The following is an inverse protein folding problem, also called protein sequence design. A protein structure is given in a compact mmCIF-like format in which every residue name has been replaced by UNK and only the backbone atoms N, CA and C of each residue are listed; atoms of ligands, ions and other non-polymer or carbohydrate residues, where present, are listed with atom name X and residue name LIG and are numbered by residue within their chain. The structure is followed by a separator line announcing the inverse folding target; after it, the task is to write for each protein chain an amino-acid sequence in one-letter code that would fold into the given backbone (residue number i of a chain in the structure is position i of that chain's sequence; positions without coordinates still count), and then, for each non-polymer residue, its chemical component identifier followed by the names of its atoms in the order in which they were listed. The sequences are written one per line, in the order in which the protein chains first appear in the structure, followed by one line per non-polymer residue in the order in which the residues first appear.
data_IF_484902484189
#
_entry.id   IF_484902484189
#
_cell.length_a   1.000
_cell.length_b   1.000
_cell.length_c   1.000
_cell.angle_alpha   90.00
_cell.angle_beta   90.00
_cell.angle_gamma   90.00
#
_symmetry.space_group_name_H-M   'P 1'
#
loop_
_entity.id
_entity.type
_entity.pdbx_description
1 polymer ?
#
# COMPACT_ATOMS: atom_id res chain seq x y z
N UNK A 1 -13.67 31.61 -43.77
CA UNK A 1 -11.78 30.94 -43.22
C UNK A 1 -12.70 29.98 -41.66
N UNK A 2 -12.44 29.02 -41.90
CA UNK A 2 -12.81 27.89 -40.87
C UNK A 2 -11.57 27.70 -40.21
N UNK A 3 -11.40 27.35 -39.25
CA UNK A 3 -10.30 26.64 -38.15
C UNK A 3 -10.78 25.73 -37.67
N UNK A 4 -10.25 24.74 -38.60
CA UNK A 4 -10.21 23.47 -38.34
C UNK A 4 -9.54 23.30 -36.59
N UNK A 5 -10.14 23.08 -35.63
CA UNK A 5 -9.36 22.90 -34.41
C UNK A 5 -9.39 21.33 -34.28
N UNK A 6 -8.27 20.56 -34.72
CA UNK A 6 -7.71 19.38 -34.62
C UNK A 6 -7.16 19.12 -32.93
N UNK A 7 -8.40 18.70 -31.72
CA UNK A 7 -7.86 18.32 -30.48
C UNK A 7 -7.62 16.89 -30.58
N UNK A 8 -6.50 16.82 -30.29
CA UNK A 8 -5.29 15.54 -29.80
C UNK A 8 -6.13 14.55 -28.79
N UNK A 9 -6.34 13.38 -28.78
CA UNK A 9 -6.77 12.75 -27.85
C UNK A 9 -5.44 12.32 -26.96
N UNK A 10 -5.35 13.34 -25.75
CA UNK A 10 -4.07 12.11 -24.77
C UNK A 10 -5.18 11.26 -24.38
N UNK A 11 -4.73 9.96 -24.80
CA UNK A 11 -4.60 8.35 -24.24
C UNK A 11 -3.60 8.43 -22.74
N UNK A 12 -4.13 9.08 -21.97
CA UNK A 12 -3.78 9.03 -20.79
C UNK A 12 -4.29 7.44 -20.19
N UNK A 13 -3.29 6.80 -20.22
CA UNK A 13 -3.01 5.74 -19.72
C UNK A 13 -3.60 5.53 -18.34
N UNK A 14 -4.97 5.21 -17.86
CA UNK A 14 -5.19 5.63 -16.88
C UNK A 14 -4.85 4.68 -15.52
N UNK A 15 -4.77 4.75 -14.49
CA UNK A 15 -3.55 4.13 -13.47
C UNK A 15 -4.47 2.41 -13.17
N UNK A 16 -3.83 1.28 -13.40
CA UNK A 16 -4.00 0.20 -13.56
C UNK A 16 -4.86 0.14 -12.02
N UNK A 17 -6.16 -0.23 -12.28
CA UNK A 17 -6.24 -0.42 -11.18
C UNK A 17 -6.19 -1.62 -9.96
N UNK A 18 -5.98 -1.52 -8.82
CA UNK A 18 -5.52 -3.12 -8.01
C UNK A 18 -6.76 -4.01 -8.26
N UNK A 19 -5.77 -5.01 -8.47
CA UNK A 19 -7.15 -6.22 -8.45
C UNK A 19 -7.80 -6.19 -6.81
N UNK A 20 -9.37 -6.61 -6.72
CA UNK A 20 -10.57 -6.32 -6.19
C UNK A 20 -9.63 -7.11 -4.80
N UNK A 21 -9.05 -8.19 -4.49
CA UNK A 21 -8.03 -9.10 -3.91
C UNK A 21 -7.29 -8.43 -3.02
N UNK A 22 -6.73 -7.64 -3.90
CA UNK A 22 -5.57 -6.16 -2.76
C UNK A 22 -6.31 -5.15 -2.15
N UNK A 23 -7.57 -5.01 -2.52
CA UNK A 23 -8.18 -3.67 -1.88
C UNK A 23 -9.08 -4.32 -0.72
N UNK A 24 -9.50 -5.51 -0.61
CA UNK A 24 -9.82 -6.02 0.67
C UNK A 24 -8.77 -6.36 1.66
N UNK A 25 -7.55 -6.91 1.05
CA UNK A 25 -6.49 -7.34 2.58
C UNK A 25 -6.05 -6.16 2.30
N UNK A 26 -5.70 -4.75 2.01
CA UNK A 26 -6.04 -3.59 2.59
C UNK A 26 -6.78 -3.31 3.61
N UNK A 27 -7.75 -3.54 3.13
CA UNK A 27 -8.95 -3.26 4.17
C UNK A 27 -8.54 -4.25 5.47
N UNK A 28 -8.70 -5.49 5.42
CA UNK A 28 -8.89 -5.77 6.41
C UNK A 28 -7.61 -5.66 6.88
N UNK A 29 -6.08 -5.26 6.79
CA UNK A 29 -4.98 -5.34 7.38
C UNK A 29 -5.03 -3.59 7.72
N UNK A 30 -5.69 -2.68 7.50
CA UNK A 30 -6.44 -1.44 7.52
C UNK A 30 -7.05 -1.38 8.78
N UNK A 31 -7.61 -2.30 9.37
CA UNK A 31 -8.36 -2.76 10.93
C UNK A 31 -7.20 -2.47 12.03
N UNK A 32 -6.02 -2.78 11.48
CA UNK A 32 -5.22 -3.35 12.67
C UNK A 32 -3.97 -2.47 12.71
N UNK A 33 -4.02 -1.71 11.93
CA UNK A 33 -2.93 -0.48 12.00
C UNK A 33 -3.47 0.88 12.51
N UNK A 34 -2.94 1.55 13.26
CA UNK A 34 -3.15 3.21 13.64
C UNK A 34 -1.75 3.80 13.70
N UNK A 35 -2.16 5.04 13.82
CA UNK A 35 -0.52 6.32 14.26
C UNK A 35 -0.28 5.76 15.54
N UNK A 36 -0.59 4.65 16.53
CA UNK A 36 -0.11 4.22 17.61
C UNK A 36 0.84 2.82 17.17
N UNK A 37 0.93 2.57 16.26
CA UNK A 37 1.90 1.08 15.96
C UNK A 37 0.50 -0.08 15.17
N UNK A 38 0.60 -0.87 14.88
CA UNK A 38 -0.31 -2.24 14.89
C UNK A 38 -0.55 -2.90 16.24
N UNK A 39 -2.09 -3.36 16.05
CA UNK A 39 -2.60 -4.55 17.33
C UNK A 39 -2.42 -5.25 17.15
N UNK A 40 -1.84 -6.48 15.58
CA UNK A 40 -1.64 -7.77 16.06
C UNK A 40 -0.30 -7.97 15.36
N UNK A 41 0.24 -9.18 16.02
CA UNK A 41 1.39 -9.92 16.00
C UNK A 41 1.58 -10.13 14.69
N UNK A 42 2.31 -9.44 14.01
CA UNK A 42 2.83 -10.01 12.67
C UNK A 42 4.42 -10.53 13.08
N UNK A 43 5.04 -11.53 11.70
CA UNK A 43 6.21 -11.60 11.62
C UNK A 43 6.85 -10.54 11.19
N UNK A 44 8.26 -10.18 11.16
CA UNK A 44 9.13 -9.54 10.91
C UNK A 44 9.89 -10.18 10.16
N UNK A 45 10.48 -9.10 8.95
CA UNK A 45 11.31 -9.53 8.07
C UNK A 45 12.83 -8.20 8.37
N UNK A 46 13.81 -7.96 8.03
CA UNK A 46 15.11 -7.38 8.31
C UNK A 46 14.76 -6.26 7.20
N UNK A 47 14.53 -6.07 6.60
CA UNK A 47 14.13 -5.32 5.04
C UNK A 47 13.02 -5.64 4.19
N UNK A 48 12.36 -4.36 3.22
CA UNK A 48 11.39 -5.02 2.26
C UNK A 48 12.32 -5.56 1.36
N UNK A 49 11.85 -6.66 0.70
CA UNK A 49 11.83 -7.11 -0.70
C UNK A 49 12.49 -5.75 -1.97
N UNK A 50 13.87 -6.38 -2.19
CA UNK A 50 14.43 -5.23 -2.94
C UNK A 50 13.04 -4.61 -4.35
N UNK A 51 12.77 -5.82 -5.30
CA UNK A 51 11.98 -5.43 -6.18
C UNK A 51 10.42 -5.17 -5.68
N UNK A 52 10.37 -5.06 -4.83
CA UNK A 52 8.95 -3.92 -4.16
C UNK A 52 9.48 -2.95 -4.11
N UNK A 53 10.39 -2.12 -4.04
CA UNK A 53 10.51 -0.99 -3.48
C UNK A 53 10.23 0.36 -4.69
N UNK A 54 9.64 -0.39 -5.60
CA UNK A 54 9.15 0.84 -7.48
C UNK A 54 7.94 -0.06 -7.14
N UNK A 55 7.26 -0.63 -6.79
CA UNK A 55 5.91 -1.22 -7.21
C UNK A 55 5.13 -0.64 -6.16
N UNK A 56 3.58 -0.74 -6.97
CA UNK A 56 2.49 0.34 -6.40
C UNK A 56 2.49 -0.27 -4.84
N UNK A 57 2.68 0.70 -3.72
CA UNK A 57 1.65 0.20 -2.66
C UNK A 57 0.72 0.79 -2.19
N UNK A 58 -0.75 0.30 -1.09
CA UNK A 58 -1.33 0.84 -1.01
C UNK A 58 -1.21 1.35 0.16
N UNK A 59 -1.58 2.55 0.63
CA UNK A 59 -1.42 3.75 2.02
C UNK A 59 -2.87 2.82 3.16
N UNK A 60 -2.29 2.39 4.33
CA UNK A 60 -3.50 1.72 5.27
C UNK A 60 -3.55 2.75 6.38
N UNK A 61 -2.94 3.57 6.86
CA UNK A 61 -3.10 4.57 7.50
C UNK A 61 -2.30 5.73 6.97
N UNK A 62 -2.07 6.91 8.10
CA UNK A 62 -1.37 7.88 7.63
C UNK A 62 -0.89 8.28 9.33
N UNK A 63 0.03 9.02 9.49
CA UNK A 63 0.32 9.27 10.50
C UNK A 63 -0.21 10.78 11.41
N UNK A 64 -1.06 10.94 10.24
CA UNK A 64 -2.06 12.38 10.81
C UNK A 64 -1.20 13.52 11.61
N UNK A 65 -1.86 14.34 12.37
CA UNK A 65 -1.37 15.28 13.27
C UNK A 65 -0.59 15.02 14.56
N UNK A 66 -0.25 13.14 14.87
CA UNK A 66 0.34 12.58 15.77
C UNK A 66 1.91 13.21 15.59
N UNK A 67 2.70 13.71 16.90
CA UNK A 67 4.21 14.25 16.41
C UNK A 67 4.69 12.53 16.80
N UNK A 68 5.51 11.76 15.77
CA UNK A 68 6.21 10.76 16.13
C UNK A 68 5.50 9.52 15.65
N UNK A 69 4.17 10.14 15.04
CA UNK A 69 2.88 8.83 14.58
C UNK A 69 3.17 8.39 13.45
N UNK A 70 3.02 6.62 13.34
CA UNK A 70 3.53 5.63 12.69
C UNK A 70 2.38 5.72 11.15
N UNK A 71 2.95 5.50 9.98
CA UNK A 71 2.70 5.58 8.67
C UNK A 71 2.52 3.67 8.38
N UNK A 72 1.43 3.96 7.58
CA UNK A 72 1.61 2.03 7.62
C UNK A 72 1.35 2.04 5.44
N UNK A 73 2.09 0.88 4.87
CA UNK A 73 1.50 1.17 3.65
C UNK A 73 2.19 -0.45 3.18
N UNK A 74 1.01 -1.03 2.24
CA UNK A 74 1.06 -1.90 2.44
C UNK A 74 1.47 -2.70 0.56
N UNK A 75 2.99 -3.35 0.52
CA UNK A 75 3.57 -3.76 -0.88
C UNK A 75 2.67 -4.97 -1.29
N UNK A 76 2.96 -5.34 -2.60
CA UNK A 76 2.09 -6.13 -3.03
C UNK A 76 3.14 -7.16 -3.64
N UNK A 77 3.78 -8.43 -3.28
CA UNK A 77 4.47 -9.38 -4.22
C UNK A 77 3.09 -10.62 -4.70
N UNK A 78 3.05 -10.34 -6.18
CA UNK A 78 2.44 -11.12 -6.85
C UNK A 78 2.87 -11.82 -7.91
N UNK A 79 4.16 -12.43 -7.54
CA UNK A 79 4.94 -13.44 -7.71
C UNK A 79 4.80 -14.28 -6.65
N UNK A 80 5.29 -13.78 -5.09
CA UNK A 80 4.58 -14.81 -3.82
C UNK A 80 3.57 -15.16 -3.56
N UNK A 81 2.59 -14.50 -4.19
CA UNK A 81 1.01 -13.93 -3.73
C UNK A 81 0.99 -13.54 -1.90
N UNK A 82 1.61 -12.91 -1.83
CA UNK A 82 1.95 -12.24 0.01
C UNK A 82 1.89 -10.93 0.03
N UNK A 83 1.45 -10.16 0.69
CA UNK A 83 2.12 -8.51 1.02
C UNK A 83 2.88 -8.37 2.25
N UNK A 84 3.29 -7.23 2.17
CA UNK A 84 4.53 -6.98 3.26
C UNK A 84 3.89 -5.74 3.59
N UNK A 85 4.02 -5.06 4.92
CA UNK A 85 3.64 -4.27 5.25
C UNK A 85 4.72 -3.47 6.17
N UNK A 86 5.29 -2.03 5.38
CA UNK A 86 6.05 -0.89 5.79
C UNK A 86 5.42 -0.47 6.62
N UNK A 87 5.99 -0.19 8.05
CA UNK A 87 5.56 0.91 8.68
C UNK A 87 6.87 1.84 9.23
N UNK A 88 6.37 2.72 8.74
CA UNK A 88 7.25 4.26 9.06
C UNK A 88 7.10 5.20 9.89
N UNK A 89 7.78 6.05 10.76
CA UNK A 89 7.92 6.66 11.98
C UNK A 89 8.56 7.54 11.49
N UNK A 90 7.89 8.99 12.19
CA UNK A 90 8.57 10.17 12.01
C UNK A 90 9.77 10.85 12.62
N UNK A 91 10.64 11.63 12.36
CA UNK A 91 12.20 11.66 13.12
C UNK A 91 12.35 10.83 14.29
N UNK A 92 13.30 10.39 14.35
CA UNK A 92 14.34 9.84 14.08
C UNK A 92 13.31 8.56 12.82
N UNK A 93 13.73 8.75 11.88
CA UNK A 93 13.00 7.81 10.63
C UNK A 93 13.47 6.52 11.05
N UNK A 94 12.53 5.57 11.36
CA UNK A 94 12.41 4.31 11.37
C UNK A 94 11.40 3.28 10.95
N UNK A 95 12.01 2.24 10.25
CA UNK A 95 11.44 1.01 8.78
C UNK A 95 11.21 -0.04 9.96
N UNK A 96 10.18 -0.51 9.96
CA UNK A 96 9.76 -1.73 10.46
C UNK A 96 9.26 -2.85 9.47
N UNK A 97 9.25 -3.75 9.04
CA UNK A 97 8.30 -4.42 7.98
C UNK A 97 7.97 -5.64 8.54
N UNK A 98 6.46 -5.41 8.19
CA UNK A 98 5.89 -6.66 8.19
C UNK A 98 5.54 -7.84 7.65
N UNK A 99 5.93 -9.21 7.88
CA UNK A 99 5.43 -10.13 6.62
C UNK A 99 6.72 -11.13 6.60
N UNK A 100 6.27 -12.02 5.45
CA UNK A 100 5.38 -11.71 4.41
C UNK A 100 3.90 -12.33 5.12
N UNK A 101 2.51 -11.70 5.00
CA UNK A 101 1.69 -12.24 5.25
C UNK A 101 0.58 -12.61 4.09
N UNK A 102 -0.26 -13.42 4.84
CA UNK A 102 -1.50 -13.62 3.24
C UNK A 102 -2.37 -12.63 2.43
N UNK A 103 -2.61 -13.00 1.37
CA UNK A 103 -3.90 -12.33 1.10
C UNK A 103 -5.30 -13.20 1.76
N UNK A 104 -5.76 -11.97 2.04
CA UNK A 104 -7.56 -12.39 2.10
C UNK A 104 -8.98 -12.66 1.01
N UNK A 105 -9.29 -13.22 1.32
CA UNK A 105 -10.63 -13.36 0.79
C UNK A 105 -11.68 -12.08 0.62
N UNK A 106 -11.69 -11.78 -0.24
CA UNK A 106 -13.01 -10.71 -0.35
C UNK A 106 -14.30 -11.85 -0.15
N UNK A 107 -15.22 -10.92 0.69
CA UNK A 107 -16.68 -11.59 0.63
C UNK A 107 -17.34 -11.32 -0.98
N UNK A 108 -17.34 -12.23 -1.64
CA UNK A 108 -18.44 -11.69 -2.59
C UNK A 108 -19.64 -11.13 -2.36
N UNK A 109 -20.27 -9.94 -3.13
CA UNK A 109 -20.96 -9.01 -2.94
C UNK A 109 -22.23 -9.81 -3.07
#
# INVERSE_FOLDING_TARGET
MAISLLLAAALGSAPVEPDPIWRCTAAHYGHFVSPSGTQEKWPTVPKLPEHLRDTRQINLNSPGMLPGGRAHMMYIDTAAKVVYILQTSGPPESEVVFGPLPPVDCPKE
#
